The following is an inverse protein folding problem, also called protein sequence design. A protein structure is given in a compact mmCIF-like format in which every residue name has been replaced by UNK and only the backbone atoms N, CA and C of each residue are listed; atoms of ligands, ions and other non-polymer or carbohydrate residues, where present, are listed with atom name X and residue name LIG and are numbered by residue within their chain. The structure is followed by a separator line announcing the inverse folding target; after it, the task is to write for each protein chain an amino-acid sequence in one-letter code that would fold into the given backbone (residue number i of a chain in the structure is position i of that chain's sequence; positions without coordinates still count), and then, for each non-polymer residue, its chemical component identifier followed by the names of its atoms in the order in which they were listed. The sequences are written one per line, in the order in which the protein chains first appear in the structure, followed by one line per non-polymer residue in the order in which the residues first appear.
data_IF_625063858875
#
_entry.id   IF_625063858875
#
_cell.length_a   1.000
_cell.length_b   1.000
_cell.length_c   1.000
_cell.angle_alpha   90.00
_cell.angle_beta   90.00
_cell.angle_gamma   90.00
#
_symmetry.space_group_name_H-M   'P 1'
#
loop_
_entity.id
_entity.type
_entity.pdbx_description
1 polymer ?
#
# COMPACT_ATOMS: atom_id res chain seq x y z
N UNK A 1 -6.19 9.35 2.94
CA UNK A 1 -7.15 8.84 1.59
C UNK A 1 -8.68 8.77 1.48
N UNK A 2 -9.63 9.53 2.72
CA UNK A 2 -10.79 9.43 2.71
C UNK A 2 -11.54 10.49 1.44
N UNK A 3 -10.80 11.53 1.18
CA UNK A 3 -10.96 12.29 0.16
C UNK A 3 -10.95 12.07 -1.12
N UNK A 4 -9.78 11.25 -1.76
CA UNK A 4 -9.30 10.50 -3.02
C UNK A 4 -10.26 9.44 -2.72
N UNK A 5 -10.97 8.86 -2.00
CA UNK A 5 -12.52 7.94 -1.57
C UNK A 5 -13.42 8.27 -2.61
N UNK A 6 -13.72 9.76 -1.68
CA UNK A 6 -14.72 10.63 -1.83
C UNK A 6 -14.66 10.75 -3.81
N UNK A 7 -13.63 11.05 -3.90
CA UNK A 7 -13.55 11.48 -5.72
C UNK A 7 -14.26 10.16 -6.38
N UNK A 8 -13.83 9.13 -5.86
CA UNK A 8 -13.67 7.86 -6.65
C UNK A 8 -15.29 7.43 -6.56
N UNK A 9 -15.39 7.67 -5.51
CA UNK A 9 -17.29 7.34 -5.34
C UNK A 9 -18.10 8.18 -6.62
N UNK A 10 -17.78 9.85 -6.49
CA UNK A 10 -18.19 10.92 -7.05
C UNK A 10 -17.77 10.40 -8.66
N UNK A 11 -17.09 9.38 -9.38
CA UNK A 11 -16.69 9.25 -10.41
C UNK A 11 -16.14 10.30 -10.91
N UNK A 12 -15.61 10.91 -10.40
CA UNK A 12 -14.75 12.01 -11.05
C UNK A 12 -13.63 12.13 -12.02
N UNK A 13 -12.89 10.60 -11.96
CA UNK A 13 -12.12 10.64 -13.08
C UNK A 13 -12.59 8.94 -14.07
N UNK A 14 -13.75 9.10 -14.40
CA UNK A 14 -14.22 7.95 -15.18
C UNK A 14 -13.86 6.70 -14.58
N UNK A 15 -14.33 5.45 -15.36
CA UNK A 15 -13.72 4.14 -14.81
C UNK A 15 -11.93 4.37 -14.66
N UNK A 16 -12.26 3.88 -13.34
CA UNK A 16 -10.55 3.38 -13.30
C UNK A 16 -9.50 1.91 -13.85
N UNK A 17 -8.65 1.88 -14.69
CA UNK A 17 -8.19 0.94 -15.10
C UNK A 17 -6.68 0.23 -14.70
N UNK A 18 -6.15 1.80 -14.44
CA UNK A 18 -4.45 1.38 -13.91
C UNK A 18 -4.39 2.14 -12.83
N UNK A 19 -3.18 1.79 -11.90
CA UNK A 19 -2.87 2.34 -10.54
C UNK A 19 -1.35 1.82 -10.34
N UNK A 20 -0.59 2.75 -9.97
CA UNK A 20 0.82 2.32 -10.19
C UNK A 20 1.12 3.32 -8.78
N UNK A 21 1.91 2.91 -7.68
CA UNK A 21 2.40 2.77 -6.53
C UNK A 21 3.86 2.62 -6.81
N UNK A 22 4.81 3.93 -6.68
CA UNK A 22 6.56 3.60 -6.01
C UNK A 22 6.41 3.95 -4.82
N UNK A 23 6.96 3.45 -4.30
CA UNK A 23 7.70 3.40 -2.64
C UNK A 23 9.16 3.31 -2.56
N UNK A 24 9.42 4.30 -1.91
CA UNK A 24 11.32 4.51 -1.92
C UNK A 24 11.19 4.52 -0.22
N UNK A 25 11.91 3.44 0.50
CA UNK A 25 12.02 3.30 1.93
C UNK A 25 13.87 3.41 1.95
N UNK A 26 14.31 4.31 1.98
CA UNK A 26 15.82 4.56 2.15
C UNK A 26 16.30 4.30 3.63
N UNK A 27 17.04 3.94 4.32
CA UNK A 27 17.71 3.69 5.71
C UNK A 27 16.31 2.51 6.56
N UNK A 28 15.37 1.64 5.97
CA UNK A 28 15.06 0.95 6.45
C UNK A 28 15.66 -0.87 7.25
N UNK A 29 17.07 -0.48 5.91
CA UNK A 29 17.11 -1.64 6.59
C UNK A 29 18.69 -1.62 7.35
N UNK A 30 18.76 -0.82 8.31
CA UNK A 30 19.91 -0.64 9.26
C UNK A 30 20.05 -1.79 10.10
N UNK A 31 19.01 -2.08 10.69
CA UNK A 31 19.57 -3.09 11.74
C UNK A 31 19.23 -4.57 10.98
N UNK A 32 20.16 -5.39 11.75
CA UNK A 32 20.38 -6.56 11.27
C UNK A 32 19.31 -7.86 10.83
N UNK A 33 18.73 -7.70 11.79
CA UNK A 33 17.27 -8.30 11.82
C UNK A 33 16.16 -7.98 10.61
N UNK A 34 16.39 -6.70 9.69
CA UNK A 34 15.30 -6.19 8.94
C UNK A 34 16.22 -6.74 7.39
N UNK A 35 17.33 -7.51 7.62
CA UNK A 35 18.37 -7.97 6.50
C UNK A 35 18.23 -9.66 6.54
N UNK A 36 17.43 -9.96 7.68
CA UNK A 36 17.35 -11.82 7.91
C UNK A 36 15.73 -11.97 7.67
N UNK A 37 15.71 -12.69 6.77
CA UNK A 37 14.57 -13.41 6.17
C UNK A 37 13.84 -14.13 7.43
N UNK A 38 14.73 -14.72 8.14
CA UNK A 38 14.29 -15.83 8.91
C UNK A 38 13.66 -14.56 10.17
N UNK A 39 14.31 -13.52 10.46
CA UNK A 39 13.55 -12.61 11.34
C UNK A 39 13.13 -11.44 11.39
N UNK A 40 11.73 -11.86 10.24
CA UNK A 40 11.08 -11.42 9.59
C UNK A 40 11.32 -10.24 8.77
N UNK A 41 12.72 -9.96 8.35
CA UNK A 41 13.67 -8.83 7.50
C UNK A 41 13.03 -9.16 6.05
N UNK A 42 12.65 -8.14 5.54
CA UNK A 42 12.39 -8.24 4.06
C UNK A 42 11.58 -6.62 3.54
N UNK A 43 11.85 -6.70 2.54
CA UNK A 43 11.12 -4.70 2.08
C UNK A 43 9.10 -5.20 1.95
N UNK A 44 9.45 -6.54 1.24
CA UNK A 44 7.85 -6.73 1.22
C UNK A 44 7.34 -6.70 2.43
N UNK A 45 7.80 -7.86 3.35
CA UNK A 45 7.10 -7.99 4.43
C UNK A 45 6.77 -6.48 5.54
N UNK A 46 8.12 -5.77 5.23
CA UNK A 46 8.09 -4.91 6.35
C UNK A 46 7.19 -3.66 5.97
N UNK A 47 6.56 -3.88 4.35
CA UNK A 47 6.23 -2.54 4.06
C UNK A 47 4.82 -2.73 2.90
N UNK A 48 4.39 -4.13 2.73
CA UNK A 48 3.13 -4.58 1.42
C UNK A 48 2.31 -3.60 2.47
N UNK A 49 2.39 -3.79 3.92
CA UNK A 49 0.83 -3.78 4.29
C UNK A 49 0.68 -2.02 4.07
N UNK A 50 1.12 -1.06 3.94
CA UNK A 50 0.73 0.28 3.25
C UNK A 50 -0.24 0.73 2.31
N UNK A 51 0.19 -0.47 1.02
CA UNK A 51 -0.03 -0.12 -0.45
C UNK A 51 -1.11 -1.00 -0.46
N UNK A 52 -1.28 -2.84 0.22
CA UNK A 52 -2.68 -3.30 0.24
C UNK A 52 -3.34 -2.42 1.44
N UNK A 53 -3.25 -2.37 1.92
CA UNK A 53 -4.47 -2.54 2.99
C UNK A 53 -5.19 -0.42 2.09
N UNK A 54 -4.28 0.54 1.59
CA UNK A 54 -4.64 1.46 0.75
C UNK A 54 -5.51 1.46 -0.12
N UNK A 55 -5.31 0.00 -0.72
CA UNK A 55 -5.93 -0.16 -2.17
C UNK A 55 -7.36 -0.69 -2.02
N UNK A 56 -7.29 -1.96 -0.52
CA UNK A 56 -8.70 -2.49 0.00
C UNK A 56 -9.06 -1.77 0.75
N UNK A 57 -9.29 -0.47 0.98
CA UNK A 57 -9.51 0.44 1.30
C UNK A 57 -10.44 1.11 0.21
N UNK A 58 -9.83 1.22 -0.97
CA UNK A 58 -10.22 2.64 -1.79
C UNK A 58 -11.18 1.38 -3.10
N UNK A 59 -10.46 0.35 -3.00
CA UNK A 59 -11.28 -0.36 -3.87
C UNK A 59 -12.66 -1.77 -3.26
N UNK A 60 -12.33 -2.22 -2.45
CA UNK A 60 -12.76 -3.19 -1.64
C UNK A 60 -12.11 -4.14 -1.47
N UNK A 61 -12.02 -4.92 0.18
CA UNK A 61 -11.22 -5.99 0.20
C UNK A 61 -11.09 -7.36 -0.80
N UNK A 62 -9.62 -7.39 -1.05
CA UNK A 62 -8.96 -8.59 -1.76
C UNK A 62 -8.63 -8.21 -3.41
N UNK A 63 -7.99 -9.11 -3.91
CA UNK A 63 -7.63 -8.89 -5.07
C UNK A 63 -8.23 -10.35 -5.95
N UNK A 64 -8.44 -9.80 -6.88
CA UNK A 64 -8.35 -11.42 -7.93
C UNK A 64 -7.06 -12.10 -8.62
N UNK A 65 -6.19 -11.49 -8.11
CA UNK A 65 -4.65 -11.93 -8.50
C UNK A 65 -3.47 -11.20 -8.09
N UNK A 66 -2.65 -11.81 -7.89
CA UNK A 66 -1.74 -11.40 -7.21
C UNK A 66 -0.15 -12.00 -7.73
N UNK A 67 0.79 -11.55 -8.51
CA UNK A 67 2.13 -11.95 -8.78
C UNK A 67 3.33 -10.50 -8.21
N UNK A 68 4.04 -11.71 -7.95
CA UNK A 68 5.32 -10.84 -8.20
C UNK A 68 6.92 -11.21 -8.06
N UNK A 69 7.88 -10.10 -8.80
CA UNK A 69 9.12 -10.42 -8.50
C UNK A 69 10.26 -9.83 -7.48
N UNK A 70 10.96 -9.95 -6.71
CA UNK A 70 11.45 -9.62 -6.03
C UNK A 70 13.49 -9.47 -6.36
N UNK A 71 14.27 -8.61 -5.58
CA UNK A 71 15.19 -8.88 -5.99
C UNK A 71 16.07 -8.82 -4.18
N UNK A 72 17.20 -9.67 -3.93
CA UNK A 72 17.84 -9.24 -3.05
C UNK A 72 19.52 -9.70 -3.31
N UNK A 73 20.48 -9.43 -2.44
CA UNK A 73 21.38 -9.26 -2.61
C UNK A 73 22.12 -10.47 -2.80
N UNK A 74 22.06 -11.98 -2.29
CA UNK A 74 22.02 -12.85 -2.54
C UNK A 74 20.84 -14.17 -2.13
N UNK A 75 21.21 -15.12 -2.00
CA UNK A 75 20.27 -16.13 -2.46
C UNK A 75 19.88 -16.63 -0.58
N UNK A 76 18.83 -16.71 -0.13
CA UNK A 76 18.27 -17.00 1.24
C UNK A 76 18.47 -15.80 1.96
N UNK A 77 18.50 -14.49 1.15
CA UNK A 77 18.62 -13.31 2.25
C UNK A 77 17.31 -12.15 1.98
N UNK A 78 16.88 -11.49 2.97
CA UNK A 78 15.61 -10.65 2.12
C UNK A 78 15.70 -9.94 1.58
N UNK A 79 14.54 -9.90 0.69
CA UNK A 79 14.44 -8.96 -0.69
C UNK A 79 14.66 -7.45 0.19
N UNK A 80 15.11 -6.78 -1.02
CA UNK A 80 15.45 -5.49 -1.12
C UNK A 80 14.29 -4.34 -1.55
N UNK A 81 14.21 -4.95 -2.30
CA UNK A 81 13.04 -4.34 -4.24
C UNK A 81 12.06 -5.50 -4.47
N UNK A 82 10.70 -5.03 -4.22
CA UNK A 82 9.76 -5.64 -5.10
C UNK A 82 9.15 -5.35 -6.11
N UNK A 83 8.66 -5.91 -6.79
CA UNK A 83 7.70 -5.41 -8.25
C UNK A 83 6.51 -6.44 -7.80
N UNK A 84 4.94 -5.90 -7.37
CA UNK A 84 4.08 -6.79 -6.81
C UNK A 84 3.14 -6.25 -8.50
N UNK A 85 2.74 -7.17 -8.86
CA UNK A 85 1.27 -6.65 -9.97
C UNK A 85 -0.20 -7.40 -9.31
N UNK A 86 -1.11 -6.32 -8.80
CA UNK A 86 -2.27 -6.95 -8.81
C UNK A 86 -3.69 -6.44 -9.58
N UNK A 87 -4.20 -7.53 -10.01
CA UNK A 87 -5.69 -7.28 -10.38
C UNK A 87 -6.73 -7.29 -9.32
N UNK A 88 -7.92 -6.33 -9.89
CA UNK A 88 -8.95 -6.60 -8.96
C UNK A 88 -9.92 -6.12 -10.04
N UNK A 89 -11.04 -6.81 -10.21
CA UNK A 89 -11.87 -6.70 -11.85
C UNK A 89 -11.16 -6.21 -12.69
N UNK A 90 -11.32 -4.94 -13.57
CA UNK A 90 -10.99 -5.14 -15.03
C UNK A 90 -9.83 -3.65 -14.24
N UNK A 91 -9.28 -3.42 -13.24
CA UNK A 91 -7.89 -2.35 -12.59
C UNK A 91 -6.81 -3.30 -12.27
N UNK A 92 -5.78 -2.77 -12.93
CA UNK A 92 -4.49 -3.60 -12.92
C UNK A 92 -3.87 -2.22 -11.98
N UNK A 93 -2.66 -3.37 -11.05
CA UNK A 93 -2.26 -2.24 -10.03
C UNK A 93 -0.84 -2.59 -9.96
N UNK A 94 0.18 -1.95 -10.33
CA UNK A 94 1.70 -1.94 -9.84
C UNK A 94 2.01 -1.39 -8.53
N UNK A 95 2.67 -1.95 -7.95
CA UNK A 95 3.33 -1.55 -6.63
C UNK A 95 5.00 -1.90 -6.32
N UNK A 96 5.95 -0.92 -6.97
CA UNK A 96 7.40 -1.36 -7.24
C UNK A 96 7.79 -0.38 -5.53
N UNK A 97 8.64 -1.15 -5.11
CA UNK A 97 9.33 -0.04 -3.85
C UNK A 97 10.79 -1.14 -3.99
N UNK A 98 11.56 -0.28 -3.28
CA UNK A 98 12.90 -0.29 -2.70
C UNK A 98 13.47 0.46 -1.61
N UNK A 99 14.01 -0.27 -0.91
CA UNK A 99 15.20 0.25 -0.31
C UNK A 99 16.23 0.77 -0.45
N UNK A 100 16.74 0.64 -1.69
CA UNK A 100 18.47 1.16 -2.06
C UNK A 100 18.20 2.21 -2.57
N UNK A 101 16.88 2.95 -3.44
CA UNK A 101 17.26 4.26 -3.51
C UNK A 101 16.32 5.32 -2.51
N UNK A 102 16.79 6.50 -2.74
CA UNK A 102 16.18 7.84 -2.14
C UNK A 102 15.65 8.70 -2.89
N UNK A 103 14.19 8.36 -3.28
CA UNK A 103 13.21 9.48 -3.93
C UNK A 103 12.24 9.83 -3.40
N UNK A 104 11.10 10.54 -4.04
CA UNK A 104 9.46 10.93 -3.25
C UNK A 104 8.91 9.60 -3.99
N UNK A 105 8.17 9.40 -3.05
CA UNK A 105 6.87 8.23 -3.05
C UNK A 105 5.60 9.12 -3.90
N UNK A 106 5.10 7.73 -4.62
CA UNK A 106 4.15 8.56 -5.54
C UNK A 106 3.02 7.63 -5.01
N UNK A 107 1.50 7.94 -5.63
CA UNK A 107 0.59 6.90 -5.89
C UNK A 107 -0.43 7.74 -6.94
N UNK A 108 -0.50 6.82 -8.39
CA UNK A 108 -1.09 7.49 -9.23
C UNK A 108 -2.45 6.72 -9.15
N UNK A 109 -3.29 7.00 -9.58
CA UNK A 109 -4.63 6.16 -10.48
C UNK A 109 -5.17 6.93 -11.81
N UNK A 110 -5.43 6.35 -12.74
CA UNK A 110 -6.08 6.16 -13.79
C UNK A 110 -7.30 6.00 -14.12
N UNK A 111 -8.16 7.06 -14.77
CA UNK A 111 -9.59 6.65 -15.41
C UNK A 111 -9.62 7.56 -16.03
N UNK A 112 -10.60 6.91 -16.85
CA UNK A 112 -11.23 7.40 -18.31
C UNK A 112 -11.03 8.65 -18.89
N UNK A 113 -11.27 9.71 -17.72
CA UNK A 113 -11.52 11.33 -17.84
C UNK A 113 -10.39 11.96 -17.13
N UNK A 114 -9.52 10.81 -16.26
CA UNK A 114 -8.34 12.17 -15.76
C UNK A 114 -7.78 11.11 -14.39
N UNK A 115 -7.19 11.72 -13.68
CA UNK A 115 -5.96 10.71 -12.88
C UNK A 115 -6.07 11.57 -11.48
N UNK A 116 -5.72 10.92 -10.19
CA UNK A 116 -5.51 11.20 -8.94
C UNK A 116 -3.75 10.96 -8.90
N UNK A 117 -3.31 11.92 -8.21
CA UNK A 117 -1.92 11.86 -7.97
C UNK A 117 -1.70 12.22 -6.49
N UNK A 118 -0.87 11.48 -5.66
CA UNK A 118 -0.53 11.65 -4.47
C UNK A 118 0.70 11.61 -3.89
N UNK A 119 1.35 13.01 -3.71
CA UNK A 119 2.84 12.73 -3.30
C UNK A 119 2.98 11.86 -1.59
N UNK A 120 4.34 11.44 -1.49
CA UNK A 120 4.03 11.01 -0.17
C UNK A 120 3.08 10.22 0.32
N UNK A 121 2.46 9.06 -0.67
CA UNK A 121 1.34 8.69 -0.09
C UNK A 121 0.77 8.18 1.28
N UNK A 122 1.67 7.53 1.51
CA UNK A 122 1.96 6.59 2.96
C UNK A 122 1.84 7.63 4.44
N UNK A 123 2.48 8.61 4.00
CA UNK A 123 1.93 10.13 4.95
C UNK A 123 1.68 11.34 4.17
N UNK A 124 1.00 11.72 3.49
CA UNK A 124 0.44 12.42 2.58
C UNK A 124 -0.73 13.14 3.51
N UNK A 125 -0.47 14.41 3.28
CA UNK A 125 -1.76 15.50 3.92
C UNK A 125 -2.26 15.85 2.50
N UNK A 126 -2.07 15.91 1.22
CA UNK A 126 -2.17 16.43 -0.28
C UNK A 126 -2.66 15.16 -1.19
N UNK A 127 -3.59 15.90 -2.37
CA UNK A 127 -3.83 15.27 -2.90
C UNK A 127 -4.17 15.59 -4.53
N UNK A 128 -4.15 15.78 -5.90
CA UNK A 128 -4.39 16.29 -6.99
C UNK A 128 -5.36 15.61 -7.74
N UNK A 129 -6.39 15.94 -7.55
CA UNK A 129 -7.20 15.68 -9.41
C UNK A 129 -7.37 16.37 -10.12
N UNK A 130 -6.58 15.78 -11.49
CA UNK A 130 -6.45 16.25 -12.77
C UNK A 130 -7.69 15.54 -13.64
N UNK A 131 -7.57 16.70 -14.39
CA UNK A 131 -8.56 16.28 -15.55
C UNK A 131 -7.90 16.78 -17.39
N UNK A 132 -7.65 15.90 -18.21
CA UNK A 132 -7.34 16.98 -19.40
C UNK A 132 -5.55 17.80 -19.49
N UNK A 133 -5.17 17.09 -18.67
CA UNK A 133 -3.66 17.40 -18.28
C UNK A 133 -3.54 18.79 -17.43
N UNK A 134 -5.19 19.32 -16.72
CA UNK A 134 -5.12 20.95 -15.76
C UNK A 134 -5.75 19.85 -14.46
N UNK A 135 -4.74 20.49 -13.69
CA UNK A 135 -5.33 20.31 -11.74
C UNK A 135 -6.54 20.97 -11.93
N UNK A 136 -7.57 20.17 -11.11
CA UNK A 136 -9.08 20.78 -11.31
C UNK A 136 -9.64 20.59 -9.58
N UNK A 137 -8.67 20.07 -8.89
CA UNK A 137 -8.88 20.66 -7.37
C UNK A 137 -7.67 19.82 -6.86
N UNK A 138 -6.86 20.54 -6.18
CA UNK A 138 -5.95 20.31 -4.78
C UNK A 138 -6.51 20.42 -3.70
N UNK A 139 -6.68 18.98 -3.05
CA UNK A 139 -7.00 18.92 -1.29
C UNK A 139 -5.87 18.95 -0.59
N UNK A 140 -5.40 19.75 0.14
CA UNK A 140 -4.66 19.33 1.27
C UNK A 140 -5.25 20.06 2.47
N UNK A 141 -4.78 19.48 3.81
CA UNK A 141 -5.13 19.21 5.35
C UNK A 141 -4.07 19.22 6.26
N UNK A 142 -4.33 20.45 7.36
CA UNK A 142 -3.26 20.11 8.07
C UNK A 142 -3.19 18.47 8.87
N UNK A 143 -1.92 18.41 9.04
CA UNK A 143 -2.15 16.92 9.28
C UNK A 143 -0.77 16.82 10.68
N UNK A 144 -1.08 17.47 12.02
CA UNK A 144 0.18 17.24 12.79
C UNK A 144 0.62 15.99 13.14
N UNK A 145 0.19 15.13 12.59
CA UNK A 145 1.04 13.68 12.82
C UNK A 145 0.34 12.64 11.72
N UNK A 146 0.67 11.98 11.15
CA UNK A 146 0.41 10.63 10.32
C UNK A 146 -0.28 9.70 11.19
N UNK A 147 0.31 9.51 12.73
CA UNK A 147 -0.48 8.90 13.81
C UNK A 147 -1.31 9.36 14.35
N UNK A 148 -1.75 10.88 14.36
CA UNK A 148 -3.05 11.09 15.44
C UNK A 148 -4.36 10.36 14.36
N UNK A 149 -4.59 10.36 13.59
CA UNK A 149 -6.12 9.75 12.76
C UNK A 149 -6.42 8.47 13.58
N UNK A 150 -4.91 7.55 13.39
CA UNK A 150 -5.24 5.95 14.11
C UNK A 150 -5.22 5.90 15.54
N UNK A 151 -4.55 6.80 15.98
CA UNK A 151 -5.04 6.74 17.67
C UNK A 151 -5.91 7.46 18.24
N UNK A 152 -6.77 8.64 17.53
CA UNK A 152 -7.79 8.78 17.61
C UNK A 152 -9.09 7.80 16.97
N UNK A 153 -8.65 7.15 15.92
CA UNK A 153 -10.03 6.38 15.72
C UNK A 153 -9.85 5.09 16.98
N UNK A 154 -8.67 4.63 17.00
CA UNK A 154 -8.90 3.05 18.79
C UNK A 154 -9.16 3.79 19.55
N UNK A 155 -9.03 5.11 19.99
CA UNK A 155 -9.62 5.70 21.22
C UNK A 155 -11.16 6.01 20.96
N UNK A 156 -11.64 5.83 20.21
CA UNK A 156 -13.47 6.55 19.85
C UNK A 156 -13.54 4.76 19.71
N UNK A 157 -12.82 3.46 18.84
CA UNK A 157 -13.46 2.20 19.04
C UNK A 157 -13.66 1.58 20.59
N UNK A 158 -12.41 2.06 21.52
CA UNK A 158 -12.48 1.53 23.12
C UNK A 158 -13.84 2.24 23.73
N UNK A 159 -13.80 3.57 23.83
CA UNK A 159 -14.53 3.92 24.02
C UNK A 159 -16.07 3.86 23.45
N UNK A 160 -16.34 3.50 22.62
CA UNK A 160 -17.67 3.21 21.90
C UNK A 160 -18.15 1.73 22.45
N UNK A 161 -16.82 1.03 22.80
CA UNK A 161 -16.98 -0.61 23.03
C UNK A 161 -16.98 -1.85 21.56
N UNK A 162 -16.43 -1.08 20.55
CA UNK A 162 -16.11 -1.25 19.28
C UNK A 162 -14.78 -2.33 19.39
N UNK A 163 -14.90 -3.65 18.71
CA UNK A 163 -13.77 -4.48 18.51
C UNK A 163 -12.65 -4.46 17.61
N UNK A 164 -13.71 -3.90 16.50
CA UNK A 164 -12.44 -3.59 14.92
C UNK A 164 -13.41 -2.41 14.55
N UNK A 165 -12.11 -2.10 13.34
CA UNK A 165 -12.06 -0.83 12.45
C UNK A 165 -12.99 -1.08 11.56
N UNK A 166 -13.98 -0.06 11.06
CA UNK A 166 -14.71 -0.55 9.86
C UNK A 166 -13.80 0.05 8.69
N UNK A 167 -12.98 0.81 9.21
CA UNK A 167 -11.84 1.32 7.71
C UNK A 167 -11.09 0.44 7.61
N UNK A 168 -10.22 -0.29 8.10
CA UNK A 168 -9.41 -1.66 8.74
C UNK A 168 -9.80 -2.62 9.42
N UNK A 169 -10.64 -3.15 8.36
CA UNK A 169 -11.04 -4.54 9.05
C UNK A 169 -10.47 -5.67 9.03
N UNK A 170 -10.44 -7.04 9.98
CA UNK A 170 -9.66 -7.87 10.32
C UNK A 170 -9.69 -8.52 9.20
N UNK A 171 -10.53 -8.41 7.80
CA UNK A 171 -10.11 -9.50 6.83
C UNK A 171 -9.41 -8.65 5.78
N UNK A 172 -9.51 -7.04 5.80
CA UNK A 172 -8.20 -6.58 4.86
C UNK A 172 -7.17 -6.97 5.96
N UNK A 173 -6.56 -6.95 6.80
CA UNK A 173 -5.42 -7.51 7.45
C UNK A 173 -5.33 -8.94 7.12
N UNK A 174 -6.21 -9.70 7.13
CA UNK A 174 -5.77 -11.35 6.94
C UNK A 174 -5.63 -11.41 5.45
N UNK A 175 -6.10 -10.76 4.45
CA UNK A 175 -5.64 -10.72 2.92
C UNK A 175 -4.43 -10.36 3.13
N UNK A 176 -4.36 -9.10 3.54
CA UNK A 176 -3.29 -8.70 3.19
C UNK A 176 -1.62 -9.94 3.35
N UNK A 177 -2.06 -10.14 4.78
CA UNK A 177 -1.07 -11.38 5.21
C UNK A 177 -1.21 -12.16 4.46
N UNK A 178 -2.05 -13.12 4.12
CA UNK A 178 -2.17 -14.06 2.91
C UNK A 178 -1.08 -13.69 1.60
N UNK A 179 -1.35 -12.02 0.89
CA UNK A 179 -1.20 -12.27 0.02
C UNK A 179 0.85 -11.80 -0.08
N UNK A 180 1.22 -11.48 1.00
CA UNK A 180 2.70 -11.61 1.53
C UNK A 180 2.96 -12.60 1.54
N UNK A 181 2.73 -13.78 2.70
CA UNK A 181 2.67 -15.04 2.89
C UNK A 181 3.25 -16.24 1.56
N UNK A 182 1.89 -16.00 0.50
CA UNK A 182 2.03 -16.62 -0.72
C UNK A 182 3.08 -16.38 -1.52
N UNK A 183 3.06 -15.05 -1.65
CA UNK A 183 4.79 -14.77 -2.73
C UNK A 183 5.88 -14.97 -1.80
N UNK A 184 6.04 -15.16 -0.43
CA UNK A 184 7.05 -15.17 0.00
C UNK A 184 7.28 -16.72 -0.29
N UNK A 185 6.59 -17.89 0.30
CA UNK A 185 6.22 -18.89 0.14
C UNK A 185 6.77 -19.51 -1.62
N UNK A 186 6.06 -18.61 -2.41
CA UNK A 186 6.40 -18.86 -3.80
C UNK A 186 8.48 -18.24 -3.96
N UNK A 187 8.87 -17.15 -3.70
CA UNK A 187 10.03 -17.07 -3.59
C UNK A 187 10.76 -17.81 -3.26
N UNK A 188 10.62 -18.11 -1.63
CA UNK A 188 11.71 -18.63 -0.84
C UNK A 188 11.40 -20.51 -0.24
N UNK A 189 10.38 -20.65 -0.78
CA UNK A 189 9.99 -21.79 -0.51
C UNK A 189 8.90 -22.02 0.43
N UNK A 190 8.02 -23.31 0.10
CA UNK A 190 6.89 -23.57 1.22
C UNK A 190 7.35 -23.71 2.74
N UNK A 191 8.35 -24.49 3.23
CA UNK A 191 9.27 -23.97 4.08
C UNK A 191 9.46 -22.92 4.96
N UNK A 192 9.35 -21.84 3.89
CA UNK A 192 9.66 -20.40 5.03
C UNK A 192 8.47 -20.05 6.04
N UNK A 193 8.98 -20.05 7.09
CA UNK A 193 8.00 -20.04 8.38
C UNK A 193 6.80 -19.22 8.37
N UNK A 194 5.71 -19.53 8.65
CA UNK A 194 4.57 -18.65 8.44
C UNK A 194 4.88 -17.41 9.44
N UNK A 195 4.42 -16.14 8.65
CA UNK A 195 4.25 -14.91 9.89
C UNK A 195 3.17 -15.40 10.83
N UNK A 196 4.25 -15.89 12.35
CA UNK A 196 3.58 -16.22 13.43
C UNK A 196 2.66 -14.92 13.90
#
# INVERSE_FOLDING_TARGET
MTKIKKWLDANEIGKVSRLAINDFRPHTNRESWALDIKEGGGAFIMHASYPLSVLQFLFGTGFDEAKGIYWSPEENKADLDYEILLKKAEIMINISLTTRLDKANTFAIYGEKGEISVPNYWKSNQASLIRNGEMIEEFSHPMPSEFSYEIDEIAELINSGKKKSEKLSPEMTMTTVKIVEDLYQEWFGKDWPNIK
#
